data_IF_572824608344
#
_entry.id   IF_572824608344
#
_cell.length_a   1.000
_cell.length_b   1.000
_cell.length_c   1.000
_cell.angle_alpha   90.00
_cell.angle_beta   90.00
_cell.angle_gamma   90.00
#
_symmetry.space_group_name_H-M   'P 1'
#
loop_
_entity.id
_entity.type
_entity.pdbx_description
1 polymer ?
#
# COMPACT_ATOMS: atom_id res chain seq x y z
N UNK A 1 0.82 20.72 2.51
CA UNK A 1 -0.19 19.80 2.84
C UNK A 1 0.98 18.44 2.45
N UNK A 2 1.64 17.89 3.64
CA UNK A 2 2.35 16.88 3.44
C UNK A 2 1.75 15.29 3.43
N UNK A 3 0.48 15.04 3.50
CA UNK A 3 -0.90 14.38 3.59
C UNK A 3 -0.41 13.30 2.68
N UNK A 4 -0.06 12.16 2.52
CA UNK A 4 -0.36 11.38 1.07
C UNK A 4 -1.29 10.38 1.05
N UNK A 5 -1.94 9.84 -0.31
CA UNK A 5 -2.91 8.35 -0.27
C UNK A 5 -2.15 7.75 -1.45
N UNK A 6 -2.50 6.41 -0.68
CA UNK A 6 -1.56 5.39 -1.75
C UNK A 6 -3.09 4.58 -2.20
N UNK A 7 -2.87 4.18 -3.54
CA UNK A 7 -3.41 2.96 -4.00
C UNK A 7 -2.62 1.77 -4.82
N UNK A 8 -2.65 0.83 -3.65
CA UNK A 8 -2.05 -0.66 -4.14
C UNK A 8 -3.11 -1.94 -4.77
N UNK A 9 -2.93 -1.94 -5.66
CA UNK A 9 -3.34 -3.16 -6.00
C UNK A 9 -3.24 -4.15 -6.88
N UNK A 10 -3.23 -5.70 -6.88
CA UNK A 10 -2.77 -6.75 -6.56
C UNK A 10 -3.84 -7.77 -7.30
N UNK A 11 -3.23 -8.85 -7.66
CA UNK A 11 -3.79 -10.15 -8.37
C UNK A 11 -4.05 -11.13 -7.35
N UNK A 12 -5.10 -11.30 -6.80
CA UNK A 12 -5.41 -13.11 -5.52
C UNK A 12 -4.75 -14.21 -6.59
N UNK A 13 -4.25 -15.16 -6.16
CA UNK A 13 -3.36 -16.12 -6.99
C UNK A 13 -4.55 -16.97 -6.76
N UNK A 14 -4.72 -17.73 -8.31
CA UNK A 14 -5.76 -18.61 -8.32
C UNK A 14 -5.54 -19.89 -6.72
N UNK A 15 -7.44 -20.54 -6.18
CA UNK A 15 -7.15 -21.06 -5.10
C UNK A 15 -6.61 -20.96 -3.75
N UNK A 16 -5.72 -19.37 -3.84
CA UNK A 16 -5.66 -18.48 -2.73
C UNK A 16 -6.29 -17.76 -1.73
N UNK A 17 -7.61 -17.69 -2.07
CA UNK A 17 -8.09 -16.37 -1.37
C UNK A 17 -8.08 -16.59 0.08
N UNK A 18 -8.22 -17.49 0.38
CA UNK A 18 -8.17 -18.13 2.05
C UNK A 18 -6.70 -17.59 2.90
N UNK A 19 -6.02 -17.84 2.41
CA UNK A 19 -4.52 -17.58 3.26
C UNK A 19 -4.35 -16.29 2.53
N UNK A 20 -4.72 -15.66 1.59
CA UNK A 20 -4.74 -13.91 1.51
C UNK A 20 -5.09 -13.24 2.22
N UNK A 21 -6.31 -13.70 2.93
CA UNK A 21 -7.33 -12.77 3.41
C UNK A 21 -6.18 -13.15 5.27
N UNK A 22 -6.22 -14.51 5.46
CA UNK A 22 -5.72 -14.71 6.69
C UNK A 22 -4.01 -13.97 6.68
N UNK A 23 -3.13 -13.62 5.56
CA UNK A 23 -2.37 -12.84 5.73
C UNK A 23 -2.46 -11.35 5.56
N UNK A 24 -3.59 -11.02 5.06
CA UNK A 24 -3.78 -9.61 4.77
C UNK A 24 -4.34 -9.14 5.93
N UNK A 25 -5.29 -10.05 7.27
CA UNK A 25 -5.45 -9.40 8.68
C UNK A 25 -3.71 -9.13 9.21
N UNK A 26 -3.25 -10.23 8.58
CA UNK A 26 -1.59 -9.85 10.12
C UNK A 26 -1.21 -8.84 9.00
N UNK A 27 -1.11 -8.17 8.36
CA UNK A 27 -0.36 -7.15 7.35
C UNK A 27 -1.65 -5.73 8.30
N UNK A 28 -2.49 -5.70 8.56
CA UNK A 28 -3.68 -5.05 9.11
C UNK A 28 -3.32 -4.86 10.58
N UNK A 29 -2.78 -6.26 11.40
CA UNK A 29 -2.85 -6.48 12.68
C UNK A 29 -1.58 -5.47 13.18
N UNK A 30 -0.24 -5.58 12.37
CA UNK A 30 1.08 -4.86 12.72
C UNK A 30 0.97 -3.35 12.67
N UNK A 31 0.04 -2.98 11.40
CA UNK A 31 -0.30 -1.52 10.74
C UNK A 31 -0.81 -0.93 11.94
N UNK A 32 -1.57 -1.37 12.63
CA UNK A 32 -2.82 -1.09 13.66
C UNK A 32 -1.81 -0.80 14.95
N UNK A 33 -0.82 -1.86 15.39
CA UNK A 33 0.12 -2.40 16.19
C UNK A 33 0.73 -1.44 16.39
N UNK A 34 1.60 -1.36 15.39
CA UNK A 34 3.49 -0.20 15.08
C UNK A 34 3.13 0.84 14.71
N UNK A 35 2.28 1.19 13.90
CA UNK A 35 2.42 2.45 12.88
C UNK A 35 1.74 3.71 13.93
N UNK A 36 2.42 4.40 13.68
CA UNK A 36 2.61 6.32 14.31
C UNK A 36 1.54 6.92 13.73
N UNK A 37 1.89 7.11 11.99
CA UNK A 37 1.14 8.49 11.20
C UNK A 37 0.31 7.41 10.32
N UNK A 38 -0.12 6.37 10.29
CA UNK A 38 -1.20 6.08 8.94
C UNK A 38 -2.79 6.33 9.49
N UNK A 39 -3.23 6.56 8.27
CA UNK A 39 -4.91 7.59 8.56
C UNK A 39 -5.26 6.14 7.90
N UNK A 40 -4.97 5.93 7.30
CA UNK A 40 -5.67 4.88 6.22
C UNK A 40 -5.74 3.51 6.13
N UNK A 41 -6.01 2.57 6.47
CA UNK A 41 -5.11 1.10 5.57
C UNK A 41 -6.59 -0.01 5.58
N UNK A 42 -7.15 0.09 4.78
CA UNK A 42 -8.37 -0.32 3.87
C UNK A 42 -7.99 -1.28 2.74
N UNK A 43 -8.80 -2.51 3.10
CA UNK A 43 -8.23 -3.49 2.17
C UNK A 43 -9.65 -3.78 1.35
N UNK A 44 -9.82 -3.93 0.06
CA UNK A 44 -10.86 -4.14 -0.69
C UNK A 44 -10.91 -5.30 -1.51
N UNK A 45 -11.61 -6.11 -1.76
CA UNK A 45 -11.62 -7.24 -2.36
C UNK A 45 -12.86 -6.91 -3.51
N UNK A 46 -12.56 -7.27 -4.79
CA UNK A 46 -13.54 -7.11 -5.94
C UNK A 46 -14.44 -8.31 -5.51
N UNK A 47 -15.58 -8.11 -6.22
CA UNK A 47 -16.68 -9.15 -6.19
C UNK A 47 -16.48 -10.86 -6.70
N UNK A 48 -15.78 -10.70 -7.31
CA UNK A 48 -15.11 -12.38 -7.67
C UNK A 48 -13.98 -12.68 -6.99
N UNK A 49 -13.65 -11.64 -5.82
CA UNK A 49 -11.91 -12.40 -5.53
C UNK A 49 -11.02 -12.76 -6.10
N UNK A 50 -11.10 -11.94 -7.01
CA UNK A 50 -9.84 -12.30 -7.75
C UNK A 50 -8.74 -11.19 -8.07
N UNK A 51 -9.19 -10.13 -7.50
CA UNK A 51 -8.14 -8.85 -7.10
C UNK A 51 -8.51 -7.65 -5.58
N UNK A 52 -7.32 -6.90 -5.20
CA UNK A 52 -7.73 -6.73 -4.02
C UNK A 52 -7.17 -5.31 -4.68
N UNK A 53 -7.65 -4.44 -3.92
CA UNK A 53 -6.96 -2.92 -3.97
C UNK A 53 -6.84 -2.76 -2.23
N UNK A 54 -5.88 -1.67 -2.07
CA UNK A 54 -5.67 -1.03 -0.22
C UNK A 54 -5.47 0.36 -0.84
N UNK A 55 -6.34 0.66 -0.46
CA UNK A 55 -6.54 2.40 -0.27
C UNK A 55 -6.01 2.93 1.37
N UNK A 56 -4.70 3.51 1.22
CA UNK A 56 -3.83 3.97 2.39
C UNK A 56 -4.31 5.48 2.26
N UNK A 57 -3.87 6.28 3.85
CA UNK A 57 -3.35 7.56 3.56
C UNK A 57 -2.22 7.81 4.75
N UNK A 58 -1.51 8.43 4.77
CA UNK A 58 -0.64 9.06 5.62
C UNK A 58 -0.17 10.59 6.33
N UNK A 59 0.01 11.18 6.98
CA UNK A 59 0.15 11.65 7.58
C UNK A 59 1.19 12.68 6.91
N UNK A 60 2.45 11.96 5.97
CA UNK A 60 3.47 12.61 5.30
C UNK A 60 4.15 11.15 4.80
N UNK A 61 5.51 11.70 4.02
CA UNK A 61 6.12 10.40 3.39
C UNK A 61 6.51 9.74 4.62
N UNK A 62 7.03 10.16 5.57
CA UNK A 62 7.60 9.40 6.89
C UNK A 62 6.62 8.47 7.33
N UNK A 63 5.71 8.89 7.13
CA UNK A 63 4.75 7.79 8.02
C UNK A 63 4.10 6.62 7.01
N UNK A 64 4.39 6.76 5.24
CA UNK A 64 4.36 5.89 4.33
C UNK A 64 5.83 5.16 4.66
N UNK A 65 7.19 5.69 4.85
CA UNK A 65 8.19 5.18 5.03
C UNK A 65 8.29 3.83 6.42
N UNK A 66 7.45 4.10 7.61
CA UNK A 66 7.69 3.23 8.37
C UNK A 66 6.94 2.80 8.92
N UNK A 67 5.88 2.37 7.65
CA UNK A 67 4.45 1.83 7.41
C UNK A 67 5.31 0.85 6.42
N UNK A 68 5.85 0.59 5.68
CA UNK A 68 6.50 -0.41 4.99
C UNK A 68 8.08 -0.82 5.54
N UNK A 69 8.41 -0.46 6.79
CA UNK A 69 9.58 -0.83 7.45
C UNK A 69 8.71 -1.99 8.81
N UNK A 70 6.98 -1.59 8.91
CA UNK A 70 7.16 -2.24 10.08
C UNK A 70 6.11 -3.71 9.06
N UNK A 71 5.28 -3.43 7.96
CA UNK A 71 5.09 -4.34 7.75
C UNK A 71 5.77 -5.60 6.03
N UNK A 72 6.79 -5.39 5.95
CA UNK A 72 7.59 -5.55 5.06
C UNK A 72 7.93 -6.80 4.48
N UNK A 73 7.75 -7.73 5.82
CA UNK A 73 8.13 -9.03 5.60
C UNK A 73 6.70 -9.44 5.49
N UNK A 74 5.90 -9.13 6.18
CA UNK A 74 4.45 -9.46 5.91
C UNK A 74 4.12 -9.21 4.51
N UNK A 75 4.19 -8.51 4.08
CA UNK A 75 3.98 -8.09 2.57
C UNK A 75 4.94 -8.75 1.70
N UNK A 76 5.93 -9.45 2.01
CA UNK A 76 6.88 -10.25 1.06
C UNK A 76 6.07 -11.72 1.01
N UNK A 77 5.72 -11.84 2.31
CA UNK A 77 5.00 -13.54 2.34
C UNK A 77 3.66 -13.49 1.62
N UNK A 78 3.02 -12.07 1.58
CA UNK A 78 1.67 -12.17 0.82
C UNK A 78 2.34 -12.31 -0.29
N UNK A 79 3.09 -11.69 -1.04
CA UNK A 79 3.59 -11.49 -2.70
C UNK A 79 4.21 -12.48 -2.92
N UNK A 80 4.55 -12.98 -1.84
CA UNK A 80 5.20 -15.04 -1.96
C UNK A 80 4.36 -16.02 -2.41
N UNK A 81 3.47 -16.03 -1.67
CA UNK A 81 2.43 -17.09 -1.56
C UNK A 81 1.20 -16.37 -2.06
N UNK A 82 0.54 -15.86 -1.84
CA UNK A 82 -1.16 -15.67 -2.32
C UNK A 82 -1.67 -14.49 -3.66
N UNK A 83 -0.41 -13.51 -4.41
CA UNK A 83 -0.94 -12.71 -4.65
C UNK A 83 0.58 -11.95 -5.73
N UNK A 84 0.02 -12.02 -7.26
CA UNK A 84 0.52 -11.39 -8.20
C UNK A 84 0.65 -10.49 -8.97
N UNK A 85 1.06 -9.42 -9.83
CA UNK A 85 0.67 -8.15 -10.65
C UNK A 85 0.64 -7.18 -9.40
N UNK A 86 1.48 -6.55 -8.84
CA UNK A 86 1.23 -5.35 -7.44
C UNK A 86 2.01 -4.38 -8.01
N UNK A 87 1.00 -3.72 -8.64
CA UNK A 87 1.65 -1.95 -8.83
C UNK A 87 0.80 -1.08 -7.79
N UNK A 88 1.55 0.08 -7.83
CA UNK A 88 1.62 1.02 -6.53
C UNK A 88 0.83 2.41 -7.29
N UNK A 89 0.02 3.21 -6.89
CA UNK A 89 0.03 4.91 -7.05
C UNK A 89 0.01 5.68 -5.84
N UNK A 90 0.80 6.49 -6.28
CA UNK A 90 1.13 7.56 -4.75
C UNK A 90 0.60 8.75 -4.92
N UNK A 91 -0.46 9.47 -4.34
CA UNK A 91 -0.70 10.48 -4.67
C UNK A 91 -0.46 11.84 -3.50
N UNK A 92 0.01 12.78 -3.73
CA UNK A 92 0.62 14.05 -3.07
C UNK A 92 1.57 14.15 -3.41
N UNK A 93 2.36 14.99 -2.20
CA UNK A 93 3.77 15.49 -2.51
C UNK A 93 4.71 14.40 -1.91
N UNK A 94 5.29 13.88 -2.47
CA UNK A 94 6.61 12.59 -1.36
C UNK A 94 7.68 13.28 -1.73
N UNK A 95 8.43 13.21 -0.62
CA UNK A 95 9.67 13.62 -0.50
C UNK A 95 10.60 12.96 -1.13
N UNK A 96 12.07 13.16 -1.27
CA UNK A 96 12.52 12.92 -2.29
C UNK A 96 12.78 11.23 -1.72
N UNK A 97 13.70 10.92 -1.03
CA UNK A 97 13.74 10.15 0.05
C UNK A 97 12.36 8.91 -0.46
N UNK A 98 11.60 8.98 -0.03
CA UNK A 98 10.50 8.06 -0.31
C UNK A 98 10.13 8.06 -1.78
N UNK A 99 10.52 8.94 -2.76
CA UNK A 99 10.40 8.98 -3.90
C UNK A 99 11.76 7.64 -4.83
N UNK A 100 12.95 8.38 -3.94
CA UNK A 100 14.01 6.73 -4.00
C UNK A 100 13.38 5.86 -3.76
N UNK A 101 13.44 5.39 -2.58
CA UNK A 101 12.83 4.59 -1.62
C UNK A 101 11.83 3.35 -3.11
N UNK A 102 10.72 4.00 -3.45
CA UNK A 102 9.65 3.41 -4.18
C UNK A 102 10.20 3.30 -5.39
N UNK A 103 11.25 4.03 -6.04
CA UNK A 103 11.45 3.27 -7.61
C UNK A 103 12.57 2.85 -7.34
N UNK A 104 13.33 2.37 -6.25
CA UNK A 104 14.40 1.28 -6.21
C UNK A 104 13.65 -0.03 -6.14
N UNK A 105 13.00 -0.22 -4.88
CA UNK A 105 11.94 -1.62 -4.79
C UNK A 105 10.64 -1.34 -5.77
N UNK A 106 10.09 -0.41 -6.58
CA UNK A 106 8.95 -1.24 -7.00
C UNK A 106 9.08 -0.49 -8.62
N UNK A 107 10.75 -0.96 -9.14
CA UNK A 107 10.71 0.19 -10.76
C UNK A 107 9.50 -0.48 -11.79
N UNK A 108 9.43 0.71 -12.29
CA UNK A 108 8.26 0.04 -13.44
C UNK A 108 6.60 0.14 -13.27
N UNK A 109 6.80 -0.22 -11.86
CA UNK A 109 5.22 -0.39 -11.21
C UNK A 109 4.84 0.65 -9.71
N UNK A 110 5.33 1.76 -9.61
CA UNK A 110 5.04 2.41 -8.96
C UNK A 110 4.85 4.17 -9.71
N UNK A 111 3.66 4.40 -9.75
CA UNK A 111 3.70 5.82 -10.24
C UNK A 111 3.25 6.97 -8.81
N UNK A 112 3.87 8.44 -9.23
CA UNK A 112 3.67 9.40 -8.85
C UNK A 112 3.27 10.50 -9.47
N UNK A 113 1.78 11.14 -8.47
CA UNK A 113 0.97 11.99 -8.98
C UNK A 113 0.79 13.09 -7.81
N UNK A 114 1.28 14.42 -8.51
CA UNK A 114 1.25 15.59 -7.35
C UNK A 114 -0.08 16.06 -7.34
N UNK A 115 -0.29 16.85 -6.10
CA UNK A 115 -2.35 17.59 -6.65
C UNK A 115 -1.87 18.21 -7.31
N UNK A 116 -2.75 18.68 -7.93
CA UNK A 116 -3.31 19.61 -9.22
C UNK A 116 -4.32 20.80 -8.13
N UNK A 117 -5.68 20.31 -8.14
CA UNK A 117 -6.86 20.96 -7.53
C UNK A 117 -7.51 20.39 -6.98
N UNK A 118 -8.28 20.55 -6.26
CA UNK A 118 -9.81 19.92 -5.52
C UNK A 118 -10.57 21.20 -5.64
N UNK A 119 -11.49 20.61 -4.49
CA UNK A 119 -13.41 20.86 -4.40
C UNK A 119 -12.35 22.29 -3.09
N UNK A 120 -12.10 21.74 -2.36
CA UNK A 120 -11.61 22.97 -1.50
C UNK A 120 -10.17 23.80 -1.42
N UNK A 121 -9.88 23.52 -2.80
CA UNK A 121 -8.42 24.67 -3.10
C UNK A 121 -8.15 24.86 -4.04
#
# INVERSE_FOLDING_TARGET
MSKLEVSARMTVRKGRLEGFKLQAAECIRQTKEKDTKTLRYDWFLSRDGTECEIREAYSDSDGLIEHRMHVGAALDRLFGEFADDHTVNVYGDASPRLMEMGNAQMAGRIRWYSFLQGLES
#
